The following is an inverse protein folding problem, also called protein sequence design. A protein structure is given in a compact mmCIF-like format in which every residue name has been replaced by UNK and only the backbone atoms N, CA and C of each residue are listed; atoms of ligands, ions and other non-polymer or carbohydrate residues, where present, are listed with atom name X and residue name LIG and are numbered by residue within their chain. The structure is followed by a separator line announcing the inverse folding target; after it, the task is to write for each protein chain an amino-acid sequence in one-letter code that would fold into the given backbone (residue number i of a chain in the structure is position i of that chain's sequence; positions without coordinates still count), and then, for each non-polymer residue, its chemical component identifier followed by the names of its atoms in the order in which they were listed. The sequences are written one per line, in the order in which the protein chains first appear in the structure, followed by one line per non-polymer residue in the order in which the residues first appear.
data_IF_884944106461
#
_entry.id   IF_884944106461
#
_cell.length_a   1.000
_cell.length_b   1.000
_cell.length_c   1.000
_cell.angle_alpha   90.00
_cell.angle_beta   90.00
_cell.angle_gamma   90.00
#
_symmetry.space_group_name_H-M   'P 1'
#
loop_
_entity.id
_entity.type
_entity.pdbx_description
1 polymer ?
#
# COMPACT_ATOMS: atom_id res chain seq x y z
N UNK A 1 -9.19 -28.59 9.90
CA UNK A 1 -9.05 -29.06 8.67
C UNK A 1 -7.97 -28.34 8.15
N UNK A 2 -6.81 -28.36 8.59
CA UNK A 2 -6.16 -27.72 7.96
C UNK A 2 -5.28 -28.74 6.94
N UNK A 3 -5.63 -29.60 5.88
CA UNK A 3 -5.70 -30.51 4.48
C UNK A 3 -6.28 -29.26 3.54
N UNK A 4 -7.23 -28.30 3.48
CA UNK A 4 -7.48 -28.07 2.07
C UNK A 4 -6.82 -26.33 1.89
N UNK A 5 -5.94 -25.70 2.32
CA UNK A 5 -4.63 -24.91 1.92
C UNK A 5 -4.20 -24.92 1.07
N UNK A 6 -4.02 -24.73 -0.24
CA UNK A 6 -2.97 -24.76 -1.47
C UNK A 6 -1.71 -24.46 -1.14
N UNK A 7 -1.21 -25.03 -1.81
CA UNK A 7 0.37 -24.65 -1.39
C UNK A 7 1.12 -23.60 -1.29
N UNK A 8 0.59 -22.83 -2.54
CA UNK A 8 0.51 -21.48 -2.69
C UNK A 8 -0.20 -20.58 -1.49
N UNK A 9 -1.12 -20.98 -0.97
CA UNK A 9 -1.41 -19.87 0.44
C UNK A 9 -0.52 -20.13 1.83
N UNK A 10 -0.11 -21.39 1.45
CA UNK A 10 0.91 -21.77 3.05
C UNK A 10 1.99 -21.09 2.38
N UNK A 11 2.50 -20.41 1.09
CA UNK A 11 3.77 -19.72 0.90
C UNK A 11 3.99 -18.73 1.27
N UNK A 12 2.27 -18.05 0.96
CA UNK A 12 1.88 -17.02 1.06
C UNK A 12 1.78 -16.28 2.62
N UNK A 13 1.03 -17.26 3.50
CA UNK A 13 1.29 -16.82 4.93
C UNK A 13 2.27 -16.56 5.38
N UNK A 14 3.17 -18.12 5.14
CA UNK A 14 4.64 -18.21 5.95
C UNK A 14 5.10 -16.83 5.68
N UNK A 15 5.51 -16.60 4.00
CA UNK A 15 5.97 -14.97 3.77
C UNK A 15 5.16 -13.88 4.40
N UNK A 16 4.34 -13.47 4.67
CA UNK A 16 3.70 -12.65 5.16
C UNK A 16 4.09 -12.56 7.03
N UNK A 17 3.90 -13.65 7.26
CA UNK A 17 4.22 -14.00 8.75
C UNK A 17 5.77 -13.29 8.75
N UNK A 18 6.88 -13.81 7.76
CA UNK A 18 8.45 -13.36 8.34
C UNK A 18 8.35 -12.07 7.52
N UNK A 19 7.71 -11.07 6.61
CA UNK A 19 7.71 -9.97 6.50
C UNK A 19 7.18 -9.27 7.95
N UNK A 20 6.35 -9.56 8.60
CA UNK A 20 5.29 -8.75 9.72
C UNK A 20 6.66 -8.82 10.63
N UNK A 21 7.17 -10.05 10.92
CA UNK A 21 8.26 -10.34 11.70
C UNK A 21 9.76 -9.33 12.01
N UNK A 22 10.00 -9.48 10.49
CA UNK A 22 11.01 -8.56 9.89
C UNK A 22 10.92 -6.93 10.00
N UNK A 23 9.31 -6.43 9.81
CA UNK A 23 8.88 -5.49 9.47
C UNK A 23 8.96 -4.84 11.17
N UNK A 24 8.80 -5.62 12.31
CA UNK A 24 9.25 -5.45 13.63
C UNK A 24 10.68 -4.91 14.64
N UNK A 25 11.23 -5.77 13.79
CA UNK A 25 12.55 -5.02 14.10
C UNK A 25 13.53 -4.18 13.44
N UNK A 26 12.52 -3.41 12.34
CA UNK A 26 13.16 -2.26 11.42
C UNK A 26 12.89 -0.97 12.23
N UNK A 27 13.86 0.05 12.48
CA UNK A 27 14.07 1.35 13.00
C UNK A 27 13.22 2.27 11.79
N UNK A 28 12.88 1.95 10.82
CA UNK A 28 12.60 2.86 9.97
C UNK A 28 10.79 2.84 9.27
N UNK A 29 10.13 3.51 8.77
CA UNK A 29 8.39 3.39 8.46
C UNK A 29 8.42 2.39 7.27
N UNK A 30 7.53 1.52 7.97
CA UNK A 30 7.68 0.05 6.96
C UNK A 30 5.93 0.01 6.60
N UNK A 31 5.51 0.16 5.70
CA UNK A 31 4.39 0.14 4.65
C UNK A 31 3.36 -1.41 4.99
N UNK A 32 2.43 -1.35 5.29
CA UNK A 32 1.66 -2.91 5.02
C UNK A 32 0.67 -2.51 4.14
N UNK A 33 0.77 -2.93 2.64
CA UNK A 33 -0.37 -2.86 1.94
C UNK A 33 -1.38 -3.89 1.86
N UNK A 34 -2.77 -3.71 1.78
CA UNK A 34 -3.58 -4.65 1.94
C UNK A 34 -3.82 -5.63 0.64
N UNK A 35 -4.44 -6.86 1.36
CA UNK A 35 -4.39 -8.07 0.36
C UNK A 35 -5.35 -7.87 -0.93
N UNK A 36 -4.90 -8.25 -2.04
CA UNK A 36 -5.69 -8.44 -3.14
C UNK A 36 -7.19 -8.44 -2.91
N UNK A 37 -7.83 -8.84 -2.28
CA UNK A 37 -9.24 -9.05 -1.33
C UNK A 37 -9.50 -7.42 -1.28
N UNK A 38 -8.37 -6.66 -1.19
CA UNK A 38 -9.26 -5.39 -0.17
C UNK A 38 -9.31 -5.53 1.43
N UNK A 39 -9.12 -6.52 1.80
CA UNK A 39 -9.63 -6.87 3.48
C UNK A 39 -8.68 -6.31 4.46
N UNK A 40 -9.37 -5.30 4.64
CA UNK A 40 -8.82 -3.89 6.11
C UNK A 40 -8.34 -4.98 7.72
N UNK A 41 -9.05 -5.56 7.34
CA UNK A 41 -8.66 -6.60 8.62
C UNK A 41 -7.66 -7.20 8.58
N UNK A 42 -7.43 -7.98 7.76
CA UNK A 42 -6.10 -8.51 7.77
C UNK A 42 -4.64 -7.55 7.16
N UNK A 43 -4.87 -6.53 6.63
CA UNK A 43 -3.88 -5.41 6.82
C UNK A 43 -3.22 -4.96 8.25
N UNK A 44 -5.24 -4.57 9.00
CA UNK A 44 -4.54 -4.08 10.19
C UNK A 44 -4.20 -5.01 11.43
N UNK A 45 -4.02 -6.04 10.98
CA UNK A 45 -3.14 -7.00 12.12
C UNK A 45 -1.76 -7.06 11.35
N UNK A 46 -1.39 -6.67 10.22
CA UNK A 46 -0.27 -6.94 10.21
C UNK A 46 0.61 -5.85 10.51
N UNK A 47 -0.18 -4.01 10.69
CA UNK A 47 0.62 -3.48 11.22
C UNK A 47 0.28 -3.78 12.63
N UNK A 48 -0.75 -4.30 13.72
CA UNK A 48 -0.47 -4.62 14.85
C UNK A 48 0.50 -5.18 15.01
N UNK A 49 0.97 -6.71 14.40
CA UNK A 49 1.98 -7.58 14.19
C UNK A 49 3.81 -7.10 14.48
N UNK A 50 3.29 -5.84 12.99
CA UNK A 50 4.92 -4.95 13.05
C UNK A 50 5.16 -4.32 14.14
N UNK A 51 3.95 -4.01 14.75
CA UNK A 51 4.27 -2.66 15.87
C UNK A 51 4.11 -3.63 17.39
N UNK A 52 4.18 -5.04 17.74
CA UNK A 52 4.37 -5.63 18.71
C UNK A 52 5.98 -6.25 18.71
N UNK A 53 6.14 -6.67 19.93
CA UNK A 53 7.30 -6.97 20.27
C UNK A 53 7.51 -8.70 19.92
N UNK A 54 8.52 -9.46 19.18
CA UNK A 54 8.65 -10.50 18.85
C UNK A 54 9.76 -11.59 19.29
N UNK A 55 9.33 -12.61 19.67
CA UNK A 55 10.76 -13.40 20.14
C UNK A 55 11.07 -15.00 18.63
N UNK A 56 11.78 -15.10 17.93
CA UNK A 56 11.47 -16.24 16.77
C UNK A 56 12.69 -16.60 17.02
N UNK A 57 13.30 -17.83 15.95
CA UNK A 57 14.75 -17.93 15.34
C UNK A 57 14.50 -17.40 13.89
N UNK A 58 15.77 -17.02 13.86
CA UNK A 58 15.93 -16.88 12.12
C UNK A 58 17.49 -17.46 11.99
N UNK A 59 17.52 -17.93 10.85
CA UNK A 59 18.97 -18.30 10.37
C UNK A 59 19.31 -19.59 11.79
N UNK A 60 19.03 -19.88 12.71
CA UNK A 60 19.51 -20.40 13.58
C UNK A 60 20.04 -19.52 14.84
N UNK A 61 19.27 -18.65 14.82
CA UNK A 61 19.84 -17.31 15.80
C UNK A 61 18.58 -17.29 16.57
N UNK A 62 18.25 -16.88 17.83
CA UNK A 62 17.55 -16.35 18.73
C UNK A 62 17.57 -14.84 18.08
N UNK A 63 16.16 -14.33 17.97
CA UNK A 63 16.06 -12.64 17.66
C UNK A 63 14.71 -12.38 18.51
N UNK A 64 15.50 -11.48 19.06
CA UNK A 64 14.10 -10.85 19.73
C UNK A 64 13.77 -9.04 19.33
N UNK A 65 12.52 -8.38 18.59
CA UNK A 65 12.49 -7.35 18.12
C UNK A 65 11.56 -6.50 19.01
N UNK A 66 11.58 -5.02 19.42
CA UNK A 66 11.01 -4.50 20.15
C UNK A 66 9.24 -3.67 19.50
N UNK A 67 9.13 -4.58 18.11
CA UNK A 67 8.32 -3.70 17.63
C UNK A 67 8.56 -2.40 17.12
N UNK A 68 8.04 -1.80 15.84
CA UNK A 68 8.33 -0.67 14.76
C UNK A 68 6.59 0.38 14.99
N UNK A 69 7.14 1.34 15.63
CA UNK A 69 6.09 1.82 16.30
C UNK A 69 5.94 2.96 14.70
N UNK A 70 6.42 2.94 13.85
CA UNK A 70 6.38 3.49 12.29
C UNK A 70 6.08 2.66 11.17
N UNK A 71 5.45 1.71 11.35
CA UNK A 71 4.53 0.67 10.55
C UNK A 71 3.46 1.40 10.45
N UNK A 72 3.13 1.27 9.24
CA UNK A 72 1.97 2.03 9.04
C UNK A 72 0.64 1.06 7.68
N UNK A 73 -0.35 1.74 7.15
CA UNK A 73 -1.29 1.05 6.31
C UNK A 73 -1.16 1.85 4.94
N UNK A 74 -1.11 0.99 3.62
CA UNK A 74 -1.23 1.28 2.40
C UNK A 74 -2.03 0.83 1.60
N UNK A 75 -3.13 1.28 1.12
CA UNK A 75 -4.23 1.02 0.21
C UNK A 75 -4.06 1.07 -0.93
N UNK A 76 -4.36 0.07 -1.66
CA UNK A 76 -3.85 -0.11 -3.22
C UNK A 76 -5.01 -0.77 -3.59
N UNK A 77 -6.48 -0.58 -3.29
CA UNK A 77 -7.93 -1.34 -3.88
C UNK A 77 -7.66 -2.72 -3.43
N UNK A 78 -8.30 -3.43 -4.21
CA UNK A 78 -9.16 -4.81 -4.02
C UNK A 78 -9.21 -5.20 -5.69
N UNK A 79 -9.48 -6.74 -5.64
CA UNK A 79 -10.18 -7.03 -6.50
C UNK A 79 -10.96 -8.26 -5.83
N UNK A 80 -12.13 -8.75 -6.47
CA UNK A 80 -13.07 -9.27 -5.87
C UNK A 80 -13.35 -10.28 -6.64
N UNK A 81 -13.97 -11.22 -6.17
CA UNK A 81 -13.69 -12.82 -6.66
C UNK A 81 -14.29 -13.12 -8.12
N UNK A 82 -14.50 -12.08 -8.90
CA UNK A 82 -15.14 -12.16 -10.41
C UNK A 82 -14.09 -11.79 -10.96
N UNK A 83 -12.95 -10.86 -10.13
CA UNK A 83 -11.64 -10.09 -11.25
C UNK A 83 -12.45 -8.93 -11.10
N UNK A 84 -13.00 -7.83 -10.54
CA UNK A 84 -13.24 -6.66 -10.74
C UNK A 84 -12.60 -5.95 -9.27
N UNK A 85 -11.77 -5.15 -10.26
CA UNK A 85 -11.00 -4.05 -9.33
C UNK A 85 -12.20 -3.45 -8.79
N UNK A 86 -11.99 -3.36 -7.11
CA UNK A 86 -12.45 -2.39 -5.79
C UNK A 86 -11.72 -1.84 -5.58
N UNK A 87 -11.77 0.32 -5.84
CA UNK A 87 -10.96 0.59 -5.52
C UNK A 87 -11.21 1.14 -3.80
N UNK A 88 -10.55 1.60 -3.16
CA UNK A 88 -10.71 1.74 -1.27
C UNK A 88 -9.82 3.15 -1.14
N UNK A 89 -9.87 4.39 -2.49
CA UNK A 89 -9.36 5.76 -1.85
C UNK A 89 -10.51 6.82 -1.79
N UNK A 90 -11.76 6.48 -1.71
CA UNK A 90 -12.79 7.34 -2.20
C UNK A 90 -13.50 8.00 -0.30
N UNK A 91 -13.78 8.85 -0.10
CA UNK A 91 -13.78 9.94 0.58
C UNK A 91 -13.88 8.88 1.95
N UNK A 92 -14.94 8.15 1.67
CA UNK A 92 -16.02 6.78 2.49
C UNK A 92 -14.99 5.87 3.02
N UNK A 93 -14.05 5.24 1.83
CA UNK A 93 -13.15 4.27 2.74
C UNK A 93 -12.31 5.03 3.87
N UNK A 94 -11.85 6.20 3.60
CA UNK A 94 -10.64 7.26 4.22
C UNK A 94 -11.31 6.88 5.66
N UNK A 95 -12.91 7.60 5.31
CA UNK A 95 -13.29 7.58 6.42
C UNK A 95 -13.54 6.53 7.96
N UNK A 96 -13.87 5.68 7.03
CA UNK A 96 -13.80 4.22 7.03
C UNK A 96 -12.66 3.72 7.81
N UNK A 97 -11.44 4.10 7.05
CA UNK A 97 -9.92 3.96 7.45
C UNK A 97 -10.00 3.96 8.92
N UNK A 98 -9.90 5.31 9.09
CA UNK A 98 -9.70 6.56 10.15
C UNK A 98 -10.53 5.66 11.57
N UNK A 99 -11.61 5.39 11.18
CA UNK A 99 -12.82 4.87 12.28
C UNK A 99 -11.80 3.40 12.89
N UNK A 100 -12.06 2.35 11.79
CA UNK A 100 -11.38 1.31 11.92
C UNK A 100 -9.68 1.17 12.62
N UNK A 101 -8.74 2.33 12.42
CA UNK A 101 -7.83 2.29 12.94
C UNK A 101 -7.70 2.89 14.68
N UNK A 102 -8.72 4.07 14.69
CA UNK A 102 -8.75 3.90 15.87
C UNK A 102 -9.13 3.06 16.75
N UNK A 103 -10.12 2.19 16.49
CA UNK A 103 -10.25 0.92 17.33
C UNK A 103 -9.62 0.21 17.77
N UNK A 104 -8.03 0.57 17.01
CA UNK A 104 -7.23 -0.92 17.50
C UNK A 104 -6.06 -0.25 18.56
N UNK A 105 -6.16 1.09 18.38
CA UNK A 105 -5.29 1.53 19.63
C UNK A 105 -4.21 1.54 18.70
N UNK A 106 -3.66 1.46 17.79
CA UNK A 106 -2.07 1.56 16.72
C UNK A 106 -1.30 3.03 17.10
N UNK A 107 -0.46 2.94 16.98
CA UNK A 107 0.68 3.68 17.65
C UNK A 107 0.74 5.19 16.48
N UNK A 108 0.98 4.54 15.25
CA UNK A 108 1.08 5.95 14.26
C UNK A 108 -0.05 5.97 13.48
N UNK A 109 -0.79 7.04 13.16
CA UNK A 109 -1.73 7.39 12.58
C UNK A 109 -1.55 7.57 10.94
N UNK A 110 -0.89 6.70 10.51
CA UNK A 110 -0.59 7.08 8.91
C UNK A 110 -0.85 5.45 7.70
N UNK A 111 -1.24 6.65 6.90
CA UNK A 111 -1.98 5.86 5.43
C UNK A 111 -1.16 6.26 4.43
N UNK A 112 -0.83 5.54 3.39
CA UNK A 112 -0.20 5.73 1.91
C UNK A 112 -1.54 5.55 1.21
N UNK A 113 -1.69 6.37 0.27
CA UNK A 113 -2.42 5.77 -0.62
C UNK A 113 -1.90 5.28 -2.32
N UNK A 114 -2.10 4.00 -2.72
CA UNK A 114 -1.56 3.98 -3.60
C UNK A 114 -2.23 4.12 -4.90
N UNK A 115 -2.17 5.00 -6.00
CA UNK A 115 -2.51 5.51 -6.58
C UNK A 115 -2.72 5.07 -8.52
N UNK A 116 -2.29 3.88 -8.13
CA UNK A 116 -1.94 2.55 -9.33
C UNK A 116 -2.77 1.38 -8.37
N UNK A 117 -2.33 0.05 -9.48
CA UNK A 117 -3.06 -1.06 -9.00
C UNK A 117 -4.46 -0.87 -9.33
N UNK A 118 -5.29 -1.82 -8.42
CA UNK A 118 -6.55 -1.88 -7.87
C UNK A 118 -7.29 -0.35 -7.97
N UNK A 119 -6.76 0.45 -7.09
CA UNK A 119 -7.62 1.88 -7.37
C UNK A 119 -7.41 2.26 -8.53
N UNK A 120 -6.52 2.30 -9.71
CA UNK A 120 -6.43 2.68 -11.07
C UNK A 120 -7.23 2.11 -12.13
N UNK A 121 -7.72 0.36 -11.26
CA UNK A 121 -8.17 -0.45 -12.25
C UNK A 121 -7.10 -0.55 -13.51
N UNK A 122 -5.72 0.11 -13.14
CA UNK A 122 -4.52 -0.87 -13.88
C UNK A 122 -3.95 0.30 -14.96
N UNK A 123 -5.45 1.84 -15.10
CA UNK A 123 -4.99 2.42 -16.05
C UNK A 123 -4.64 3.78 -15.42
N UNK A 124 -2.91 3.90 -15.98
CA UNK A 124 -2.21 4.87 -15.04
C UNK A 124 -2.58 5.75 -15.04
N UNK A 125 -2.96 6.54 -16.42
CA UNK A 125 -2.95 8.07 -15.78
C UNK A 125 -4.60 8.47 -15.08
N UNK A 126 -5.02 7.58 -14.43
CA UNK A 126 -6.22 7.83 -13.72
C UNK A 126 -5.36 7.93 -12.23
N UNK A 127 -3.82 7.65 -12.13
CA UNK A 127 -3.17 8.20 -10.59
C UNK A 127 -3.61 9.47 -10.75
N UNK A 128 -3.49 10.78 -11.87
CA UNK A 128 -3.32 12.02 -11.21
C UNK A 128 -4.97 12.47 -11.01
N UNK A 129 -6.24 11.23 -11.42
CA UNK A 129 -7.58 12.19 -11.12
C UNK A 129 -7.50 11.54 -9.36
N UNK A 130 -7.08 10.11 -9.23
CA UNK A 130 -7.03 9.88 -8.26
C UNK A 130 -6.41 10.49 -6.86
N UNK A 131 -5.10 10.98 -7.19
CA UNK A 131 -4.11 11.65 -6.39
C UNK A 131 -5.04 13.43 -5.89
N UNK A 132 -5.80 13.77 -6.85
CA UNK A 132 -6.68 14.77 -6.76
C UNK A 132 -8.12 14.69 -6.24
N UNK A 133 -8.39 13.72 -5.98
CA UNK A 133 -9.45 13.07 -5.17
C UNK A 133 -9.37 12.94 -3.45
N UNK A 134 -7.96 12.05 -3.39
CA UNK A 134 -7.28 11.89 -1.96
C UNK A 134 -6.79 13.46 -1.45
N UNK A 135 -6.45 14.24 -2.36
CA UNK A 135 -5.90 15.50 -1.45
C UNK A 135 -7.37 16.64 -1.41
N UNK A 136 -8.53 16.37 -2.35
CA UNK A 136 -9.56 16.90 -1.68
C UNK A 136 -10.21 16.26 -0.68
N UNK A 137 -10.30 15.31 -0.46
CA UNK A 137 -10.72 14.91 0.62
C UNK A 137 -9.84 14.44 2.02
N UNK A 138 -8.76 14.89 1.83
CA UNK A 138 -7.55 15.46 2.81
C UNK A 138 -7.94 17.26 3.47
N UNK A 139 -8.47 17.99 2.17
CA UNK A 139 -9.09 19.24 2.78
C UNK A 139 -10.15 19.29 3.57
N UNK A 140 -10.87 18.52 3.17
CA UNK A 140 -12.33 18.52 3.60
C UNK A 140 -12.35 17.61 4.95
N UNK A 141 -11.89 16.48 5.57
CA UNK A 141 -11.94 15.97 6.87
C UNK A 141 -10.22 16.10 7.52
N UNK A 142 -10.44 16.53 8.70
CA UNK A 142 -9.20 16.57 8.84
C UNK A 142 -8.63 15.39 9.79
N UNK A 143 -9.62 14.57 10.16
CA UNK A 143 -9.32 13.03 10.56
C UNK A 143 -8.44 12.06 9.77
N UNK A 144 -8.91 12.91 8.41
CA UNK A 144 -8.71 11.62 7.19
C UNK A 144 -7.37 12.41 6.61
N UNK A 145 -7.27 13.93 7.02
CA UNK A 145 -5.79 14.44 7.49
C UNK A 145 -4.80 14.24 7.64
N UNK A 146 -5.33 13.82 8.89
CA UNK A 146 -4.33 13.80 10.26
C UNK A 146 -4.06 11.90 9.73
N UNK A 147 -4.50 11.01 8.88
CA UNK A 147 -4.55 9.65 8.71
C UNK A 147 -3.51 9.45 7.59
N UNK A 148 -4.22 10.30 6.47
CA UNK A 148 -3.44 10.65 5.13
C UNK A 148 -2.39 11.34 4.82
N UNK A 149 -1.15 10.44 5.01
CA UNK A 149 0.45 10.71 4.99
C UNK A 149 0.97 11.15 3.30
N UNK A 150 0.43 10.67 3.05
CA UNK A 150 1.22 11.00 1.16
C UNK A 150 0.61 9.69 0.20
N UNK A 151 0.32 10.01 -1.17
CA UNK A 151 0.61 8.71 -2.38
C UNK A 151 1.64 8.14 -2.70
N UNK A 152 1.40 6.91 -3.12
CA UNK A 152 2.10 6.02 -3.73
C UNK A 152 2.11 6.29 -6.00
N UNK A 153 3.10 6.99 -6.40
CA UNK A 153 2.60 6.84 -7.92
C UNK A 153 3.51 5.80 -8.64
N UNK A 154 3.00 5.32 -9.50
CA UNK A 154 4.07 4.71 -10.28
C UNK A 154 4.26 5.49 -11.43
N UNK A 155 6.03 5.79 -11.73
CA UNK A 155 6.14 6.98 -12.90
C UNK A 155 7.37 6.37 -12.81
N UNK A 156 7.82 6.19 -14.75
CA UNK A 156 9.01 6.28 -15.67
C UNK A 156 9.37 7.66 -16.36
N UNK A 157 10.78 7.26 -16.93
CA UNK A 157 10.55 8.22 -18.24
C UNK A 157 9.81 8.78 -19.07
N UNK A 158 9.45 7.50 -19.77
CA UNK A 158 8.24 7.06 -20.51
C UNK A 158 7.31 6.82 -20.32
N UNK A 159 5.93 6.97 -21.00
CA UNK A 159 4.40 6.60 -20.67
C UNK A 159 4.19 5.13 -20.65
N UNK A 160 3.57 4.00 -19.66
CA UNK A 160 3.20 3.28 -20.50
C UNK A 160 4.20 1.78 -20.00
N UNK A 161 3.90 0.78 -20.38
CA UNK A 161 4.97 -0.06 -20.14
C UNK A 161 5.55 -0.89 -21.85
N UNK A 162 6.22 -1.85 -21.68
CA UNK A 162 6.70 -2.35 -22.61
C UNK A 162 6.77 -3.77 -22.77
N UNK A 163 7.24 -4.48 -23.15
CA UNK A 163 7.60 -6.56 -23.55
C UNK A 163 8.88 -6.44 -23.99
N UNK A 164 9.65 -7.18 -22.79
CA UNK A 164 10.91 -7.45 -22.93
C UNK A 164 11.30 -7.78 -24.41
N UNK A 165 11.99 -7.31 -25.05
CA UNK A 165 12.54 -7.56 -26.80
C UNK A 165 13.69 -6.96 -26.76
N UNK A 166 14.14 -7.04 -27.83
CA UNK A 166 15.86 -7.03 -28.57
C UNK A 166 15.77 -5.15 -28.39
N UNK A 167 14.74 -4.45 -28.91
CA UNK A 167 14.33 -3.24 -29.38
C UNK A 167 13.58 -2.81 -28.21
N UNK A 168 14.44 -2.26 -27.32
CA UNK A 168 13.37 -1.62 -26.31
C UNK A 168 13.86 -0.49 -26.38
N UNK A 169 12.42 0.66 -25.87
CA UNK A 169 12.92 2.05 -25.39
C UNK A 169 13.28 2.12 -23.94
N UNK A 170 14.31 3.00 -24.40
CA UNK A 170 15.35 3.33 -22.53
C UNK A 170 14.21 4.15 -21.90
N UNK A 171 13.90 3.78 -20.42
CA UNK A 171 12.99 4.73 -19.77
C UNK A 171 11.84 4.46 -19.57
N UNK A 172 11.28 3.05 -20.66
CA UNK A 172 9.96 2.71 -20.47
C UNK A 172 9.80 1.19 -19.58
N UNK A 173 8.77 1.42 -18.54
CA UNK A 173 8.60 0.41 -17.74
C UNK A 173 7.98 -1.21 -18.29
N UNK A 174 9.19 -2.28 -17.79
CA UNK A 174 8.63 -3.70 -18.21
C UNK A 174 7.96 -4.44 -17.71
N UNK A 175 6.89 -3.71 -16.70
CA UNK A 175 6.07 -4.16 -15.86
C UNK A 175 4.94 -4.00 -16.08
N UNK A 176 4.32 -2.88 -14.47
CA UNK A 176 3.09 -2.08 -14.63
C UNK A 176 3.06 -1.16 -15.52
N UNK A 177 1.80 -0.69 -16.32
CA UNK A 177 2.18 0.79 -17.00
C UNK A 177 2.59 1.78 -16.20
N UNK A 178 2.95 2.91 -15.94
CA UNK A 178 3.47 3.83 -15.26
C UNK A 178 3.32 5.32 -16.13
N UNK A 179 3.03 6.20 -15.39
CA UNK A 179 3.00 7.77 -15.61
C UNK A 179 4.58 8.18 -16.49
N UNK A 180 4.64 9.19 -17.38
CA UNK A 180 5.66 9.38 -18.09
C UNK A 180 6.01 11.41 -17.00
N UNK A 181 7.40 11.51 -16.93
CA UNK A 181 7.90 12.05 -16.44
C UNK A 181 7.05 13.72 -16.43
N UNK A 182 6.57 14.00 -17.73
CA UNK A 182 5.82 15.46 -18.07
C UNK A 182 4.95 15.50 -16.68
N UNK A 183 3.95 14.06 -16.43
CA UNK A 183 2.74 14.19 -16.30
C UNK A 183 3.01 13.90 -14.51
N UNK A 184 3.78 13.10 -14.01
CA UNK A 184 4.57 13.30 -12.99
C UNK A 184 5.20 14.51 -11.97
N UNK A 185 5.96 14.92 -13.21
CA UNK A 185 6.17 16.62 -12.59
C UNK A 185 5.26 17.93 -12.20
N UNK A 186 4.22 17.71 -13.43
CA UNK A 186 3.00 18.31 -13.32
C UNK A 186 2.38 17.89 -11.99
N UNK A 187 1.59 16.73 -11.84
CA UNK A 187 1.31 16.14 -10.65
C UNK A 187 2.27 16.28 -9.07
N UNK A 188 3.53 16.06 -9.17
CA UNK A 188 4.50 16.94 -7.99
C UNK A 188 4.31 18.25 -8.01
N UNK A 189 4.37 19.16 -8.22
CA UNK A 189 3.60 20.25 -8.53
C UNK A 189 2.05 20.87 -7.63
N UNK A 190 1.47 19.85 -8.58
CA UNK A 190 0.05 20.05 -7.72
C UNK A 190 -0.07 19.57 -6.24
N UNK A 191 0.56 18.45 -6.10
CA UNK A 191 0.76 18.06 -4.42
C UNK A 191 1.42 18.98 -3.29
N UNK A 192 2.19 19.92 -4.34
CA UNK A 192 2.75 20.84 -3.53
C UNK A 192 2.04 21.69 -3.12
N UNK A 193 1.47 22.17 -4.13
CA UNK A 193 0.46 23.59 -4.01
C UNK A 193 -0.82 23.30 -2.86
N UNK A 194 -1.30 21.85 -2.84
CA UNK A 194 -2.48 21.58 -2.04
C UNK A 194 -2.23 20.83 -1.08
N UNK A 195 -1.14 20.74 -0.35
CA UNK A 195 -0.78 20.16 0.54
C UNK A 195 -0.47 21.49 1.99
#
# INVERSE_FOLDING_TARGET
DLHLCDRRQRQMCIRDRQHRLTASGMDIPVGMKNPTSGDFSVMLNSVIAAQSSHNFIYRGMDVSTDGNDLAHVILRGGVDKYGTCIPNYHYEDLVRLVEVYGQKNLKNPAAIIDANHSNSNKQFKEQIRIVSEVLHSRRYNEDVKKMVKGVMIESYLEEGNQKISDHMTYGKSITDPCLGWEDTEQLIYKIAEEC
#
